data_IF_297298092973
#
_entry.id   IF_297298092973
#
_cell.length_a   1.000
_cell.length_b   1.000
_cell.length_c   1.000
_cell.angle_alpha   90.00
_cell.angle_beta   90.00
_cell.angle_gamma   90.00
#
_symmetry.space_group_name_H-M   'P 1'
#
loop_
_entity.id
_entity.type
_entity.pdbx_description
1 polymer ?
#
# COMPACT_ATOMS: atom_id res chain seq x y z
N UNK A 1 1.03 -13.97 3.51
CA UNK A 1 1.01 -14.63 4.56
C UNK A 1 0.78 -14.33 6.01
N UNK A 2 0.03 -14.76 6.98
CA UNK A 2 -0.70 -13.84 7.91
C UNK A 2 0.31 -12.89 9.04
N UNK A 3 1.49 -13.50 8.79
CA UNK A 3 2.63 -13.14 9.70
C UNK A 3 3.62 -11.67 9.78
N UNK A 4 3.60 -11.36 8.05
CA UNK A 4 4.70 -10.32 7.51
C UNK A 4 4.46 -9.41 8.55
N UNK A 5 5.16 -8.17 8.47
CA UNK A 5 5.25 -6.98 8.44
C UNK A 5 5.06 -6.48 7.38
N UNK A 6 4.23 -5.69 6.90
CA UNK A 6 4.10 -4.92 5.57
C UNK A 6 3.51 -3.49 6.38
N UNK A 7 3.47 -2.43 5.77
CA UNK A 7 3.35 -0.81 6.02
C UNK A 7 2.02 -0.83 6.93
N UNK A 8 0.88 -0.96 6.09
CA UNK A 8 -0.23 -0.94 6.47
C UNK A 8 -0.99 -1.27 7.88
N UNK A 9 0.23 -2.75 8.17
CA UNK A 9 -0.27 -3.72 8.93
C UNK A 9 0.64 -2.24 10.06
N UNK A 10 1.53 -2.39 10.22
CA UNK A 10 2.07 -1.56 11.12
C UNK A 10 1.75 -0.38 11.22
N UNK A 11 1.44 0.39 10.78
CA UNK A 11 0.59 1.96 10.75
C UNK A 11 -0.70 1.65 11.75
N UNK A 12 -1.44 0.83 10.84
CA UNK A 12 -2.71 0.31 11.54
C UNK A 12 -2.84 0.20 12.92
N UNK A 13 -1.59 -1.04 13.23
CA UNK A 13 -1.15 -1.78 14.85
C UNK A 13 -0.79 -0.56 15.71
N UNK A 14 0.07 0.55 15.27
CA UNK A 14 0.39 1.57 15.90
C UNK A 14 -0.46 2.86 16.42
N UNK A 15 -1.50 2.93 15.25
CA UNK A 15 -2.66 3.65 15.54
C UNK A 15 -3.30 3.36 16.67
N UNK A 16 -4.03 1.94 16.38
CA UNK A 16 -4.98 1.32 16.92
C UNK A 16 -4.36 1.19 18.98
N UNK A 17 -2.86 1.55 19.04
CA UNK A 17 -2.12 1.21 19.99
C UNK A 17 -1.69 3.24 20.70
N UNK A 18 -2.31 3.58 20.07
CA UNK A 18 -2.24 5.37 20.12
C UNK A 18 -0.45 5.82 20.32
N UNK A 19 0.12 4.75 19.60
CA UNK A 19 1.46 5.26 19.08
C UNK A 19 1.32 6.64 18.51
N UNK A 20 2.50 7.29 18.25
CA UNK A 20 2.33 8.85 17.45
C UNK A 20 3.12 7.74 15.76
N UNK A 21 2.32 8.63 15.14
CA UNK A 21 2.83 8.15 13.61
C UNK A 21 3.69 9.52 13.19
N UNK A 22 4.59 8.91 11.97
CA UNK A 22 5.73 10.07 11.94
C UNK A 22 5.63 9.21 10.35
N UNK A 23 5.46 9.89 9.18
CA UNK A 23 5.12 9.52 7.72
C UNK A 23 6.20 10.29 6.77
N UNK A 24 6.37 9.93 5.73
CA UNK A 24 7.69 10.67 5.14
C UNK A 24 6.73 10.97 3.64
N UNK A 25 6.78 12.61 4.01
CA UNK A 25 5.91 13.13 2.67
C UNK A 25 6.36 13.54 1.50
N UNK A 26 7.88 13.49 1.38
CA UNK A 26 8.41 13.57 -0.10
C UNK A 26 9.03 12.48 -0.58
N UNK A 27 8.47 11.38 -0.27
CA UNK A 27 8.79 10.10 -1.37
C UNK A 27 7.30 9.73 -2.24
N UNK A 28 7.21 9.34 -3.23
CA UNK A 28 6.09 9.12 -4.04
C UNK A 28 6.48 7.49 -4.61
N UNK A 29 5.43 6.84 -4.57
CA UNK A 29 5.30 5.57 -5.41
C UNK A 29 3.96 4.96 -6.13
N UNK A 30 4.54 3.89 -6.44
CA UNK A 30 2.48 3.20 -6.45
C UNK A 30 2.16 2.36 -5.69
N UNK A 31 1.47 2.29 -5.03
CA UNK A 31 1.26 1.29 -3.48
C UNK A 31 0.50 0.42 -4.53
N UNK A 32 0.95 -1.12 -4.66
CA UNK A 32 0.48 -2.42 -5.29
C UNK A 32 -0.44 -3.53 -4.79
N UNK A 33 -1.30 -3.60 -4.69
CA UNK A 33 -2.14 -4.86 -4.05
C UNK A 33 -1.44 -5.90 -4.90
N UNK A 34 -1.65 -7.06 -3.93
CA UNK A 34 -0.45 -7.91 -3.87
C UNK A 34 -1.45 -8.90 -4.81
N UNK A 35 -2.88 -9.26 -4.47
CA UNK A 35 -3.39 -9.92 -5.44
C UNK A 35 -3.47 -9.87 -6.74
N UNK A 36 -3.62 -8.33 -7.16
CA UNK A 36 -3.25 -7.75 -8.71
C UNK A 36 -1.98 -8.68 -9.35
N UNK A 37 -1.16 -8.39 -8.50
CA UNK A 37 0.58 -9.05 -8.72
C UNK A 37 0.50 -10.28 -9.07
N UNK A 38 -0.19 -11.03 -8.22
CA UNK A 38 -0.06 -12.77 -8.05
C UNK A 38 -1.09 -13.01 -9.23
N UNK A 39 -2.27 -12.12 -10.05
CA UNK A 39 -2.83 -12.76 -10.84
C UNK A 39 -2.09 -12.09 -11.78
N UNK A 40 -1.60 -11.27 -12.19
CA UNK A 40 -1.31 -10.57 -13.56
C UNK A 40 -0.31 -11.51 -13.11
N UNK A 41 1.04 -12.16 -12.70
CA UNK A 41 2.11 -12.83 -12.97
C UNK A 41 1.29 -14.42 -13.07
N UNK A 42 0.52 -14.94 -12.78
CA UNK A 42 -0.28 -16.23 -13.22
C UNK A 42 -0.71 -15.39 -15.11
N UNK A 43 -1.46 -14.44 -15.31
CA UNK A 43 -1.35 -14.32 -16.82
C UNK A 43 -0.36 -14.06 -17.62
N UNK A 44 1.21 -13.23 -17.12
CA UNK A 44 1.95 -13.67 -17.86
C UNK A 44 2.21 -14.98 -18.40
N UNK A 45 2.17 -15.81 -16.95
CA UNK A 45 2.80 -16.97 -17.61
C UNK A 45 2.07 -17.86 -18.31
N UNK A 46 1.06 -17.82 -17.96
CA UNK A 46 -0.58 -18.31 -19.42
C UNK A 46 -0.22 -17.63 -20.64
N UNK A 47 -0.07 -16.28 -20.95
CA UNK A 47 -0.58 -15.87 -22.01
C UNK A 47 0.67 -15.96 -23.01
N UNK A 48 0.76 -15.64 -24.12
CA UNK A 48 1.40 -15.74 -25.49
C UNK A 48 2.07 -14.23 -25.30
N UNK A 49 2.07 -13.34 -24.49
CA UNK A 49 3.20 -12.07 -24.47
C UNK A 49 4.53 -12.31 -24.97
N UNK A 50 5.42 -11.53 -25.46
CA UNK A 50 6.57 -11.82 -25.64
C UNK A 50 7.76 -11.37 -24.70
N UNK A 51 8.73 -12.31 -24.23
CA UNK A 51 9.28 -12.02 -23.19
C UNK A 51 9.61 -11.21 -22.89
N UNK A 52 10.56 -10.13 -22.12
CA UNK A 52 10.75 -8.95 -21.62
C UNK A 52 10.40 -8.62 -20.37
N UNK A 53 11.01 -7.06 -20.02
CA UNK A 53 11.14 -6.26 -18.81
C UNK A 53 8.95 -5.53 -18.52
N UNK A 54 8.21 -6.00 -17.63
CA UNK A 54 7.38 -5.66 -17.26
C UNK A 54 7.25 -5.02 -15.75
N UNK A 55 7.28 -3.77 -16.05
CA UNK A 55 6.65 -2.47 -14.40
C UNK A 55 4.94 -3.24 -14.20
N UNK A 56 5.20 -3.78 -12.98
CA UNK A 56 3.77 -4.11 -12.21
C UNK A 56 3.28 -3.21 -10.96
N UNK A 57 2.71 -1.98 -11.09
CA UNK A 57 2.41 -1.16 -10.34
C UNK A 57 0.97 -0.95 -9.99
N UNK A 58 0.12 -0.63 -9.33
CA UNK A 58 -1.20 0.55 -9.33
C UNK A 58 -1.07 1.34 -9.77
N UNK A 59 -2.25 2.11 -10.62
CA UNK A 59 -2.17 3.52 -11.33
C UNK A 59 -2.50 4.75 -10.41
N UNK A 60 -2.58 4.82 -9.10
CA UNK A 60 -2.79 6.02 -8.15
C UNK A 60 -0.50 6.34 -8.23
N UNK A 61 -0.52 7.17 -8.20
CA UNK A 61 0.91 7.71 -7.64
C UNK A 61 0.55 8.65 -6.16
N UNK A 62 1.40 8.11 -5.26
CA UNK A 62 0.60 8.82 -4.25
C UNK A 62 2.04 8.73 -3.40
N UNK A 63 2.02 10.30 -2.24
CA UNK A 63 3.36 10.18 -1.42
C UNK A 63 3.11 9.23 0.05
N UNK A 64 3.94 8.57 0.46
CA UNK A 64 3.80 7.71 1.67
C UNK A 64 2.31 8.33 2.84
N UNK A 65 3.12 9.46 2.67
CA UNK A 65 2.29 9.93 4.27
C UNK A 65 0.69 10.28 3.59
N UNK A 66 0.25 10.80 1.88
CA UNK A 66 -1.23 10.36 1.52
C UNK A 66 -1.52 9.15 1.65
N UNK A 67 -0.38 7.87 1.52
CA UNK A 67 -1.11 6.41 1.71
C UNK A 67 -1.42 6.01 3.13
N UNK A 68 -0.96 6.51 3.98
CA UNK A 68 -0.99 6.45 5.01
C UNK A 68 -2.39 6.64 6.02
N UNK A 69 -2.62 8.05 5.19
CA UNK A 69 -3.97 8.46 5.36
C UNK A 69 -4.95 8.01 4.64
N UNK A 70 -5.04 7.39 3.34
CA UNK A 70 -6.19 6.42 2.60
C UNK A 70 -6.36 5.00 3.71
N UNK A 71 -5.25 4.46 3.99
CA UNK A 71 -5.29 3.66 4.54
C UNK A 71 -5.87 3.94 6.60
N UNK A 72 -5.62 4.59 6.67
CA UNK A 72 -6.52 4.46 8.14
C UNK A 72 -7.82 5.49 8.31
N UNK A 73 -7.82 6.00 7.14
CA UNK A 73 -9.24 6.63 7.24
C UNK A 73 -10.50 5.32 6.59
N UNK A 74 -9.76 4.06 5.44
CA UNK A 74 -10.69 3.70 4.99
C UNK A 74 -10.37 2.82 6.26
N UNK A 75 -9.73 2.49 6.65
CA UNK A 75 -10.02 1.03 8.06
C UNK A 75 -10.82 1.64 9.27
N UNK A 76 -10.62 2.83 9.69
CA UNK A 76 -11.36 3.48 10.50
C UNK A 76 -12.97 3.55 10.07
N UNK A 77 -13.22 3.76 8.60
CA UNK A 77 -14.97 3.64 8.23
C UNK A 77 -15.50 2.11 8.02
N UNK A 78 -14.43 1.36 8.18
CA UNK A 78 -15.02 -0.23 7.52
C UNK A 78 -14.90 -1.04 9.08
N UNK A 79 -13.89 -0.19 10.33
CA UNK A 79 -14.78 -1.02 11.62
C UNK A 79 -15.25 0.11 12.53
N UNK A 80 -15.79 0.94 11.80
CA UNK A 80 -16.74 1.91 12.73
C UNK A 80 -16.02 2.73 13.47
N UNK A 81 -14.49 3.06 13.82
CA UNK A 81 -14.09 3.23 15.11
C UNK A 81 -13.74 5.03 14.69
N UNK A 82 -14.09 5.02 16.26
CA UNK A 82 -14.73 7.07 16.19
C UNK A 82 -13.10 7.48 16.93
N UNK A 83 -11.99 7.44 16.13
CA UNK A 83 -10.71 8.04 16.95
C UNK A 83 -9.98 8.76 15.61
N UNK A 84 -9.89 9.70 15.51
CA UNK A 84 -8.61 10.88 15.05
C UNK A 84 -7.92 10.24 14.48
N UNK A 85 -7.50 10.61 12.68
CA UNK A 85 -6.49 10.39 12.41
C UNK A 85 -5.79 11.37 12.42
N UNK A 86 -4.59 11.10 13.34
CA UNK A 86 -3.42 12.17 13.20
C UNK A 86 -2.26 11.42 13.04
N UNK A 87 -1.70 12.19 11.92
CA UNK A 87 -0.41 11.74 11.34
C UNK A 87 0.84 12.93 11.09
N UNK A 88 2.25 12.95 11.54
CA UNK A 88 2.98 14.07 11.39
C UNK A 88 3.65 13.93 10.41
N UNK A 89 3.50 14.75 9.32
CA UNK A 89 4.09 14.29 7.61
C UNK A 89 5.79 14.99 8.41
N UNK A 90 6.81 14.30 7.92
CA UNK A 90 8.02 14.33 7.72
C UNK A 90 9.06 14.52 6.62
N UNK A 91 9.99 14.77 6.70
CA UNK A 91 10.90 14.88 5.19
C UNK A 91 11.80 13.53 5.25
N UNK A 92 12.46 12.96 4.27
CA UNK A 92 13.29 11.53 4.47
C UNK A 92 14.24 11.74 4.92
N UNK A 93 14.67 13.00 5.58
CA UNK A 93 15.97 13.76 6.22
C UNK A 93 16.29 13.27 7.68
N UNK A 94 14.29 13.70 7.87
CA UNK A 94 13.99 13.33 9.43
C UNK A 94 14.14 11.78 9.10
N UNK A 95 13.89 10.80 8.53
CA UNK A 95 13.76 9.35 9.03
C UNK A 95 14.82 8.75 7.91
N UNK A 96 16.02 8.74 8.60
CA UNK A 96 17.09 8.24 7.92
C UNK A 96 16.94 6.84 7.75
N UNK A 97 17.43 6.02 7.02
CA UNK A 97 17.59 4.85 6.57
C UNK A 97 18.91 4.28 5.72
N UNK A 98 19.15 2.80 6.29
CA UNK A 98 20.72 2.39 5.90
C UNK A 98 21.01 2.72 4.52
N UNK A 99 19.73 2.23 3.57
CA UNK A 99 19.92 3.07 2.50
C UNK A 99 19.12 4.25 1.68
N UNK A 100 19.95 5.13 0.97
CA UNK A 100 19.01 6.28 0.17
C UNK A 100 17.76 5.59 -0.51
N UNK A 101 16.61 6.44 -0.12
CA UNK A 101 15.64 5.99 -0.86
C UNK A 101 15.61 7.19 -1.86
N UNK A 102 15.18 7.02 -3.30
CA UNK A 102 14.82 7.62 -3.96
C UNK A 102 13.38 8.54 -3.23
N UNK A 103 13.15 9.37 -4.27
CA UNK A 103 11.92 10.41 -3.79
C UNK A 103 10.95 9.91 -5.00
N UNK A 104 11.13 9.39 -5.92
CA UNK A 104 10.36 9.14 -6.78
C UNK A 104 10.49 7.27 -7.38
N UNK A 105 9.44 6.46 -6.82
CA UNK A 105 9.57 5.31 -7.17
C UNK A 105 8.14 4.92 -7.45
N UNK A 106 7.47 5.48 -8.35
CA UNK A 106 5.95 5.66 -9.29
C UNK A 106 6.47 4.26 -10.61
N UNK A 107 5.87 3.72 -10.71
CA UNK A 107 5.57 2.79 -11.82
C UNK A 107 4.86 2.96 -13.13
N UNK A 108 5.33 2.99 -14.19
CA UNK A 108 4.33 2.72 -15.48
C UNK A 108 4.14 1.60 -15.57
N UNK A 109 3.12 0.78 -15.55
CA UNK A 109 2.58 -0.19 -16.09
C UNK A 109 1.56 -0.41 -16.81
N UNK A 110 1.74 0.43 -17.95
CA UNK A 110 1.07 0.49 -19.33
C UNK A 110 1.22 -0.54 -19.90
N UNK A 111 2.32 -0.80 -20.43
CA UNK A 111 2.57 -1.81 -21.02
C UNK A 111 2.07 -3.21 -20.30
N UNK A 112 2.37 -3.32 -19.14
CA UNK A 112 1.37 -4.66 -18.31
C UNK A 112 0.25 -4.68 -19.01
N UNK A 113 -0.43 -3.71 -18.85
CA UNK A 113 -1.63 -3.25 -18.44
C UNK A 113 -2.53 -3.93 -20.08
N UNK A 114 -1.99 -3.30 -21.24
CA UNK A 114 -2.16 -3.34 -22.61
C UNK A 114 -1.75 -4.84 -22.81
N UNK A 115 -0.34 -5.08 -22.25
CA UNK A 115 -0.26 -6.60 -22.89
C UNK A 115 -1.37 -7.83 -22.49
N UNK A 116 -1.90 -7.55 -21.30
CA UNK A 116 -2.88 -8.30 -21.04
C UNK A 116 -4.10 -7.90 -20.40
N UNK A 117 -4.65 -6.85 -21.06
CA UNK A 117 -5.63 -6.34 -21.05
C UNK A 117 -6.53 -6.31 -19.68
N UNK A 118 -5.56 -5.85 -18.50
CA UNK A 118 -5.80 -5.86 -16.98
C UNK A 118 -5.99 -4.17 -16.49
N UNK A 119 -6.63 -4.41 -15.64
CA UNK A 119 -6.41 -2.94 -14.85
C UNK A 119 -6.02 -3.37 -13.61
N UNK A 120 -5.64 -2.32 -12.58
CA UNK A 120 -5.70 -2.87 -10.85
C UNK A 120 -6.51 -2.31 -10.68
N UNK A 121 -6.76 -2.93 -9.46
CA UNK A 121 -7.78 -3.02 -8.21
C UNK A 121 -7.93 -1.15 -7.68
N UNK A 122 -8.77 -0.57 -7.92
CA UNK A 122 -8.53 0.92 -6.77
C UNK A 122 -8.26 0.88 -5.89
N UNK A 123 -7.23 1.82 -5.47
CA UNK A 123 -6.79 1.85 -4.29
C UNK A 123 -8.04 1.30 -2.83
N UNK A 124 -8.90 2.07 -3.04
CA UNK A 124 -10.13 2.00 -1.76
C UNK A 124 -10.39 1.03 -1.80
N UNK A 125 -10.86 0.29 -2.93
CA UNK A 125 -11.37 -1.30 -3.39
C UNK A 125 -10.25 -2.05 -2.56
N UNK A 126 -9.17 -2.18 -2.31
CA UNK A 126 -7.87 -2.76 -1.73
C UNK A 126 -8.09 -3.00 -0.48
N UNK A 127 -7.64 -1.18 -0.33
CA UNK A 127 -7.75 -1.18 1.25
C UNK A 127 -8.68 -1.26 2.21
N UNK A 128 -10.18 -1.92 1.77
CA UNK A 128 -11.41 -2.04 2.35
C UNK A 128 -11.14 -3.72 2.36
N UNK A 129 -10.68 -4.12 1.38
CA UNK A 129 -10.42 -5.37 1.39
C UNK A 129 -9.47 -5.84 2.81
N UNK A 130 -8.71 -5.18 2.58
CA UNK A 130 -7.03 -5.39 3.37
C UNK A 130 -7.88 -5.13 4.87
N UNK A 131 -8.75 -4.02 5.45
CA UNK A 131 -9.64 -3.91 6.36
C UNK A 131 -10.25 -4.83 6.94
N UNK A 132 -11.02 -5.72 6.07
CA UNK A 132 -11.97 -6.43 6.39
C UNK A 132 -11.18 -8.05 6.93
N UNK A 133 -10.22 -7.88 6.56
CA UNK A 133 -9.14 -9.17 6.36
C UNK A 133 -8.27 -9.30 7.50
N UNK A 134 -7.84 -8.00 8.53
CA UNK A 134 -7.60 -7.70 9.46
C UNK A 134 -8.18 -6.50 10.44
N UNK A 135 -9.13 -7.79 11.43
CA UNK A 135 -9.98 -6.61 12.06
C UNK A 135 -9.59 -6.06 13.47
N UNK A 136 -9.79 -5.24 14.40
CA UNK A 136 -9.25 -4.40 15.45
C UNK A 136 -7.92 -5.54 16.18
N UNK A 137 -8.57 -6.73 16.49
CA UNK A 137 -8.66 -7.70 17.76
C UNK A 137 -7.04 -8.21 16.90
N UNK A 138 -6.96 -8.16 15.72
CA UNK A 138 -5.25 -8.90 15.26
C UNK A 138 -4.32 -7.95 15.82
N UNK A 139 -4.32 -6.81 15.90
CA UNK A 139 -3.51 -5.87 16.53
C UNK A 139 -3.34 -5.37 18.26
N UNK A 140 -4.56 -5.93 18.82
CA UNK A 140 -4.76 -5.08 20.17
C UNK A 140 -4.39 -6.32 21.09
N UNK A 141 -3.89 -7.57 20.58
CA UNK A 141 -3.64 -8.91 21.31
C UNK A 141 -4.70 -9.41 22.38
N UNK A 142 -4.59 -9.96 23.06
CA UNK A 142 -5.65 -10.95 24.21
C UNK A 142 -5.31 -10.50 25.37
#
# INVERSE_FOLDING_TARGET
GDSGKCFPRSLVGNWLNGKPLRVVSDQTGTPTYAKDLAKWMTLLFASAVPFGLFNAGGDEVVTWYQFAEMILEVYRRVHGIDRAVKIEPISTREWPTAAPRPRNTALDSTKLRTALHVAPTAMVTALTAFAQANPPDFFLGP
#
